data_IF_856928542074
#
_entry.id   IF_856928542074
#
_cell.length_a   1.000
_cell.length_b   1.000
_cell.length_c   1.000
_cell.angle_alpha   90.00
_cell.angle_beta   90.00
_cell.angle_gamma   90.00
#
_symmetry.space_group_name_H-M   'P 1'
#
loop_
_entity.id
_entity.type
_entity.pdbx_description
1 polymer ?
#
# COMPACT_ATOMS: atom_id res chain seq x y z
N UNK A 1 -43.45 -27.43 -22.14
CA UNK A 1 -42.94 -26.59 -23.45
C UNK A 1 -41.70 -27.01 -23.24
N UNK A 2 -40.48 -27.69 -24.25
CA UNK A 2 -39.25 -27.52 -23.96
C UNK A 2 -38.76 -26.16 -24.68
N UNK A 3 -37.54 -25.95 -23.67
CA UNK A 3 -37.09 -24.97 -24.11
C UNK A 3 -35.84 -25.21 -25.05
N UNK A 4 -36.70 -24.65 -26.54
CA UNK A 4 -35.47 -24.57 -27.71
C UNK A 4 -34.43 -23.63 -28.01
N UNK A 5 -33.51 -23.82 -27.25
CA UNK A 5 -31.99 -23.01 -27.51
C UNK A 5 -31.36 -23.28 -28.95
N UNK A 6 -31.76 -22.12 -29.39
CA UNK A 6 -31.25 -21.63 -30.93
C UNK A 6 -29.58 -21.76 -30.89
N UNK A 7 -28.83 -22.53 -31.80
CA UNK A 7 -27.53 -21.90 -32.09
C UNK A 7 -27.02 -21.04 -31.80
N UNK A 8 -28.12 -19.38 -32.46
CA UNK A 8 -27.86 -18.25 -32.60
C UNK A 8 -27.73 -18.13 -30.79
N UNK A 9 -28.76 -18.11 -30.39
CA UNK A 9 -28.76 -17.68 -29.38
C UNK A 9 -27.64 -18.64 -27.94
N UNK A 10 -27.59 -19.71 -28.20
CA UNK A 10 -26.29 -20.20 -27.20
C UNK A 10 -24.75 -19.14 -27.73
N UNK A 11 -24.44 -19.22 -28.98
CA UNK A 11 -23.41 -17.90 -29.03
C UNK A 11 -23.75 -16.93 -28.92
N UNK A 12 -24.90 -15.56 -28.93
CA UNK A 12 -25.38 -14.93 -27.99
C UNK A 12 -25.47 -14.44 -26.42
N UNK A 13 -25.90 -15.73 -25.90
CA UNK A 13 -25.57 -15.66 -24.61
C UNK A 13 -23.66 -16.15 -24.27
N UNK A 14 -23.06 -17.34 -25.12
CA UNK A 14 -21.34 -17.56 -24.65
C UNK A 14 -21.23 -16.14 -24.75
N UNK A 15 -21.25 -14.82 -25.51
CA UNK A 15 -20.69 -14.05 -25.86
C UNK A 15 -20.60 -12.74 -25.21
N UNK A 16 -22.09 -12.77 -24.55
CA UNK A 16 -22.43 -11.74 -23.30
C UNK A 16 -21.89 -12.05 -22.15
N UNK A 17 -21.87 -13.48 -21.77
CA UNK A 17 -21.08 -13.71 -20.65
C UNK A 17 -19.56 -13.82 -20.81
N UNK A 18 -19.05 -13.80 -21.70
CA UNK A 18 -17.08 -13.68 -22.55
C UNK A 18 -17.36 -12.00 -22.10
N UNK A 19 -18.24 -11.31 -22.38
CA UNK A 19 -17.88 -9.74 -22.43
C UNK A 19 -17.81 -9.96 -20.38
N UNK A 20 -18.83 -10.49 -19.87
CA UNK A 20 -18.76 -10.07 -18.20
C UNK A 20 -18.03 -10.65 -17.59
N UNK A 21 -17.17 -11.86 -18.25
CA UNK A 21 -16.23 -11.81 -17.16
C UNK A 21 -15.13 -11.50 -17.55
N UNK A 22 -14.51 -10.35 -19.01
CA UNK A 22 -13.50 -9.44 -19.12
C UNK A 22 -13.99 -7.67 -18.19
N UNK A 23 -15.31 -7.52 -17.76
CA UNK A 23 -15.23 -6.80 -16.69
C UNK A 23 -14.29 -6.81 -15.41
N UNK A 24 -12.84 -6.26 -15.47
CA UNK A 24 -12.44 -6.24 -14.34
C UNK A 24 -12.83 -5.60 -12.74
N UNK A 25 -12.47 -5.59 -11.87
CA UNK A 25 -12.67 -5.23 -10.47
C UNK A 25 -13.26 -3.81 -10.87
N UNK A 26 -12.84 -2.75 -11.99
CA UNK A 26 -13.12 -1.52 -12.14
C UNK A 26 -14.64 -0.93 -12.37
N UNK A 27 -15.54 -1.90 -12.33
CA UNK A 27 -16.98 -1.05 -12.11
C UNK A 27 -17.10 -1.33 -10.62
N UNK A 28 -16.64 -1.76 -9.52
CA UNK A 28 -16.44 -1.58 -8.20
C UNK A 28 -15.36 -0.40 -7.54
N UNK A 29 -14.32 0.39 -7.91
CA UNK A 29 -13.84 0.58 -7.65
C UNK A 29 -14.04 2.16 -8.36
N UNK A 30 -14.12 3.30 -7.53
CA UNK A 30 -15.18 4.70 -7.46
C UNK A 30 -14.23 5.21 -8.83
N UNK A 31 -14.84 5.61 -9.61
CA UNK A 31 -14.37 6.01 -10.28
C UNK A 31 -13.74 7.34 -11.04
N UNK A 32 -14.43 8.05 -9.91
CA UNK A 32 -13.88 9.56 -9.29
C UNK A 32 -12.17 9.27 -8.55
N UNK A 33 -11.69 10.06 -8.85
CA UNK A 33 -10.36 10.51 -7.60
C UNK A 33 -11.27 11.08 -6.64
N UNK A 34 -10.83 10.24 -5.48
CA UNK A 34 -10.95 10.47 -3.98
C UNK A 34 -10.72 11.84 -3.59
N UNK A 35 -11.20 12.64 -3.33
CA UNK A 35 -10.99 14.06 -2.89
C UNK A 35 -9.68 13.83 -1.92
N UNK A 36 -8.26 14.04 -2.34
CA UNK A 36 -7.61 14.49 -1.20
C UNK A 36 -7.74 15.46 -0.15
N UNK A 37 -8.15 15.53 1.27
CA UNK A 37 -7.76 16.40 2.30
C UNK A 37 -7.23 17.23 1.82
N UNK A 38 -7.41 18.96 1.64
CA UNK A 38 -6.77 20.02 1.09
C UNK A 38 -5.46 19.73 2.24
N UNK A 39 -5.39 19.84 2.77
CA UNK A 39 -4.21 19.66 4.28
C UNK A 39 -2.96 18.85 3.59
N UNK A 40 -3.27 17.58 2.84
CA UNK A 40 -2.47 16.84 2.24
C UNK A 40 -1.32 17.43 0.93
N UNK A 41 -2.47 18.18 0.23
CA UNK A 41 -1.56 18.58 -0.86
C UNK A 41 -0.67 20.11 -0.19
N UNK A 42 -1.69 20.93 0.53
CA UNK A 42 -0.63 21.61 1.05
C UNK A 42 0.43 21.14 1.83
N UNK A 43 0.59 19.91 2.39
CA UNK A 43 2.08 19.67 3.03
C UNK A 43 2.44 19.06 2.10
N UNK A 44 2.19 18.57 1.12
CA UNK A 44 3.15 18.21 0.13
C UNK A 44 3.66 18.72 -1.00
N UNK A 45 3.20 20.10 -0.88
CA UNK A 45 3.95 20.96 -1.40
C UNK A 45 4.90 21.80 -0.46
N UNK A 46 4.55 21.77 0.64
CA UNK A 46 5.70 22.46 1.80
C UNK A 46 7.12 21.43 1.39
N UNK A 47 7.03 20.21 1.59
CA UNK A 47 8.09 18.95 1.44
C UNK A 47 9.06 19.30 0.60
N UNK A 48 10.53 18.99 0.93
CA UNK A 48 11.72 18.92 0.17
C UNK A 48 11.27 17.79 -0.93
N UNK A 49 12.38 17.16 -1.84
CA UNK A 49 12.43 16.28 -2.55
C UNK A 49 12.75 15.04 -1.53
N UNK A 50 13.92 15.34 -0.50
CA UNK A 50 14.02 14.39 0.41
C UNK A 50 12.81 13.70 1.09
N UNK A 51 12.13 14.68 1.81
CA UNK A 51 11.66 14.42 2.78
C UNK A 51 10.02 13.60 1.72
N UNK A 52 9.99 13.69 0.43
CA UNK A 52 8.88 13.12 0.23
C UNK A 52 9.44 11.50 -0.20
N UNK A 53 10.85 11.47 -0.74
CA UNK A 53 11.39 10.19 -0.88
C UNK A 53 11.04 9.61 0.69
N UNK A 54 11.28 9.93 1.78
CA UNK A 54 11.28 9.69 3.07
C UNK A 54 9.81 8.73 3.42
N UNK A 55 9.09 9.45 2.81
CA UNK A 55 7.34 9.13 2.37
C UNK A 55 7.06 7.69 2.00
N UNK A 56 8.27 7.34 1.21
CA UNK A 56 8.61 6.16 0.63
C UNK A 56 9.66 5.31 1.14
N UNK A 57 9.86 5.63 2.31
CA UNK A 57 10.76 4.85 2.49
C UNK A 57 10.43 4.09 4.40
N UNK A 58 10.67 2.56 4.07
CA UNK A 58 9.75 1.83 5.15
C UNK A 58 11.02 1.16 6.01
N UNK A 59 11.45 1.03 6.98
CA UNK A 59 12.45 0.04 7.12
C UNK A 59 12.00 -0.89 8.77
N UNK A 60 12.54 -1.51 8.99
CA UNK A 60 12.36 -2.90 9.78
C UNK A 60 12.91 -2.05 11.27
N UNK A 61 11.81 -2.23 12.21
CA UNK A 61 12.13 -1.50 13.73
C UNK A 61 14.04 -1.59 14.19
N UNK A 62 14.62 -0.84 14.69
CA UNK A 62 15.51 -0.81 15.75
C UNK A 62 15.36 -1.75 16.53
N UNK A 63 13.90 -1.54 17.69
CA UNK A 63 13.49 -2.49 18.12
C UNK A 63 12.58 -3.27 18.12
N UNK A 64 13.23 -4.75 17.50
CA UNK A 64 12.86 -5.74 16.77
C UNK A 64 13.27 -7.09 17.54
N UNK A 65 12.68 -8.06 17.34
CA UNK A 65 12.88 -9.32 17.77
C UNK A 65 14.24 -10.22 17.08
N UNK A 66 14.82 -11.02 17.21
CA UNK A 66 15.70 -11.97 16.49
C UNK A 66 15.08 -12.67 15.17
N UNK A 67 13.70 -13.05 16.21
CA UNK A 67 13.15 -13.81 14.81
C UNK A 67 12.45 -12.91 13.94
N UNK A 68 12.33 -11.71 14.14
CA UNK A 68 11.68 -10.53 13.17
C UNK A 68 12.96 -10.38 12.10
N UNK A 69 13.88 -9.89 13.23
CA UNK A 69 15.27 -9.42 12.31
C UNK A 69 15.39 -10.39 10.99
N UNK A 70 15.30 -11.62 11.58
CA UNK A 70 16.06 -12.92 10.34
C UNK A 70 14.80 -13.39 9.16
N UNK A 71 13.63 -13.07 9.71
CA UNK A 71 12.62 -12.82 8.62
C UNK A 71 12.62 -11.46 7.60
N UNK A 72 13.59 -10.54 7.59
CA UNK A 72 13.61 -9.74 6.62
C UNK A 72 14.57 -10.08 5.94
N UNK A 73 14.58 -9.84 4.21
CA UNK A 73 15.17 -10.03 3.49
C UNK A 73 16.78 -9.32 3.51
N UNK A 74 16.60 -8.14 4.45
CA UNK A 74 17.67 -7.33 4.34
C UNK A 74 18.05 -7.33 5.75
N UNK A 75 18.85 -8.39 6.01
CA UNK A 75 18.90 -8.09 7.64
C UNK A 75 20.60 -6.98 7.95
N UNK A 76 20.07 -5.84 7.54
CA UNK A 76 20.39 -4.83 8.33
C UNK A 76 19.85 -3.81 9.29
N UNK A 77 20.16 -4.27 10.57
CA UNK A 77 19.11 -3.85 11.52
C UNK A 77 19.69 -2.44 12.01
N UNK A 78 18.74 -1.38 11.58
CA UNK A 78 19.21 -0.29 12.21
C UNK A 78 19.49 0.46 13.52
N UNK A 79 20.09 1.26 14.15
CA UNK A 79 20.81 1.34 15.40
C UNK A 79 19.04 2.28 15.87
N UNK A 80 18.60 2.51 17.12
CA UNK A 80 17.90 3.32 17.75
C UNK A 80 18.18 5.04 17.43
N UNK A 81 19.49 5.45 17.67
CA UNK A 81 19.49 6.61 17.51
C UNK A 81 19.35 6.76 15.58
N UNK A 82 20.24 6.17 15.19
CA UNK A 82 20.11 6.38 13.55
C UNK A 82 18.47 6.61 12.55
N UNK A 83 17.54 5.23 13.41
CA UNK A 83 16.09 5.35 13.51
C UNK A 83 15.59 6.64 13.47
N UNK A 84 15.70 6.97 15.04
CA UNK A 84 15.13 8.78 15.49
C UNK A 84 15.91 9.56 13.91
N UNK A 85 17.19 9.65 14.22
CA UNK A 85 17.81 10.81 13.35
C UNK A 85 16.92 10.51 12.11
N UNK A 86 16.78 9.52 11.10
CA UNK A 86 16.21 9.22 9.97
C UNK A 86 14.27 10.24 10.30
N UNK A 87 13.87 9.33 11.05
CA UNK A 87 12.33 9.83 11.43
C UNK A 87 12.51 11.54 11.66
N UNK A 88 13.08 12.06 12.49
CA UNK A 88 13.31 13.56 12.69
C UNK A 88 13.52 14.00 11.67
N UNK A 89 14.20 13.94 10.98
CA UNK A 89 14.93 14.44 9.56
C UNK A 89 13.83 14.28 8.48
N UNK A 90 12.58 13.77 8.04
CA UNK A 90 11.58 12.95 7.40
C UNK A 90 12.55 12.24 6.42
N UNK A 91 13.07 11.16 6.67
CA UNK A 91 13.48 10.18 5.69
C UNK A 91 12.97 8.96 6.25
N UNK A 92 12.09 8.68 6.97
CA UNK A 92 11.36 7.61 7.23
C UNK A 92 9.98 7.45 7.74
N UNK A 93 8.76 6.96 6.97
CA UNK A 93 7.26 7.05 6.85
C UNK A 93 7.26 6.17 7.96
N UNK A 94 8.13 5.33 7.89
CA UNK A 94 7.44 4.18 9.21
C UNK A 94 8.44 2.91 9.51
N UNK A 95 8.14 2.51 10.80
CA UNK A 95 9.09 0.97 10.66
C UNK A 95 7.72 0.06 10.70
N UNK A 96 8.19 -1.36 10.68
CA UNK A 96 7.49 -2.16 10.95
C UNK A 96 8.29 -3.52 11.96
N UNK A 97 7.71 -4.86 12.06
CA UNK A 97 8.30 -5.89 13.11
C UNK A 97 9.23 -5.12 14.11
N UNK A 98 8.06 -3.97 14.88
CA UNK A 98 8.45 -3.48 16.45
C UNK A 98 8.17 -4.45 17.48
N UNK A 99 8.63 -4.74 18.68
CA UNK A 99 8.18 -5.26 19.69
C UNK A 99 7.91 -4.66 20.80
N UNK A 100 7.78 -3.37 20.58
CA UNK A 100 7.34 -2.95 21.74
C UNK A 100 6.94 -1.54 21.58
N UNK A 101 5.43 -0.73 21.86
CA UNK A 101 4.83 0.38 21.29
C UNK A 101 5.54 1.06 21.98
N UNK A 102 6.42 1.09 23.35
CA UNK A 102 6.78 2.75 23.43
C UNK A 102 7.87 3.19 22.45
N UNK A 103 8.65 2.44 21.49
CA UNK A 103 9.31 2.94 20.61
C UNK A 103 8.85 3.72 19.24
N UNK A 104 7.36 3.35 19.02
CA UNK A 104 6.66 3.94 17.70
C UNK A 104 6.13 5.76 18.83
N UNK A 105 6.24 5.34 20.16
CA UNK A 105 5.88 7.19 20.76
C UNK A 105 7.11 8.08 20.63
N UNK A 106 8.24 7.23 20.76
CA UNK A 106 9.64 7.86 20.43
C UNK A 106 10.30 8.32 19.09
N UNK A 107 9.51 7.83 17.96
CA UNK A 107 9.81 7.80 16.43
C UNK A 107 8.91 9.12 16.01
#
# INVERSE_FOLDING_TARGET
MPFRSTRRGLLLGAGSFALLSQVPMGLALPRGAAKTPAFVDALIARMTVEEKAGQLTLSGSAQQTDAAAAANPVNLRPTAEGQLAAARAGRLTGVFNGSNVRWHQQL
#
